data_IF_007701673741
#
_entry.id   IF_007701673741
#
_cell.length_a   1.000
_cell.length_b   1.000
_cell.length_c   1.000
_cell.angle_alpha   90.00
_cell.angle_beta   90.00
_cell.angle_gamma   90.00
#
_symmetry.space_group_name_H-M   'P 1'
#
loop_
_entity.id
_entity.type
_entity.pdbx_description
1 polymer ?
#
# COMPACT_ATOMS: atom_id res chain seq x y z
N UNK A 1 -10.02 -5.14 -20.56
CA UNK A 1 -8.29 -4.36 -19.75
C UNK A 1 -7.40 -4.75 -20.29
N UNK A 2 -6.13 -3.92 -21.18
CA UNK A 2 -5.39 -4.52 -21.31
C UNK A 2 -4.29 -5.37 -19.73
N UNK A 3 -3.73 -5.95 -20.07
CA UNK A 3 -2.61 -5.93 -19.13
C UNK A 3 -1.89 -4.93 -18.51
N UNK A 4 -1.30 -4.16 -19.80
CA UNK A 4 -0.50 -2.81 -19.40
C UNK A 4 -1.20 -1.71 -18.98
N UNK A 5 -2.37 -1.77 -19.15
CA UNK A 5 -3.25 -0.72 -18.26
C UNK A 5 -3.34 -1.04 -17.00
N UNK A 6 -3.38 -2.18 -16.31
CA UNK A 6 -3.72 -2.78 -15.63
C UNK A 6 -2.86 -2.52 -14.03
N UNK A 7 -1.09 -2.54 -14.38
CA UNK A 7 -0.17 -2.25 -13.59
C UNK A 7 -0.02 -0.83 -13.33
N UNK A 8 -0.32 -0.16 -14.58
CA UNK A 8 -0.07 1.27 -13.62
C UNK A 8 -1.08 1.86 -13.23
N UNK A 9 -2.68 1.26 -12.66
CA UNK A 9 -3.05 1.82 -12.27
C UNK A 9 -3.12 1.20 -10.58
N UNK A 10 -2.55 -0.05 -10.26
CA UNK A 10 -1.83 -0.56 -9.39
C UNK A 10 -1.03 0.36 -8.85
N UNK A 11 -0.21 0.32 -9.62
CA UNK A 11 1.14 1.59 -9.28
C UNK A 11 0.93 2.79 -9.21
N UNK A 12 0.07 3.43 -9.85
CA UNK A 12 -0.92 4.78 -9.25
C UNK A 12 -1.59 4.59 -7.60
N UNK A 13 -2.29 3.72 -7.58
CA UNK A 13 -2.61 3.19 -5.56
C UNK A 13 -1.64 3.52 -5.07
N UNK A 14 -0.99 2.43 -5.11
CA UNK A 14 0.23 2.17 -4.25
C UNK A 14 1.32 3.62 -3.97
N UNK A 15 1.18 4.81 -5.25
CA UNK A 15 1.87 5.91 -4.62
C UNK A 15 0.91 7.05 -4.15
N UNK A 16 -0.30 7.03 -4.51
CA UNK A 16 -1.03 7.70 -3.53
C UNK A 16 -1.36 7.30 -2.16
N UNK A 17 -1.57 6.11 -2.24
CA UNK A 17 -1.24 5.65 -0.88
C UNK A 17 0.30 6.13 0.38
N UNK A 18 1.08 6.06 -0.80
CA UNK A 18 2.60 6.36 -0.24
C UNK A 18 2.50 8.06 0.28
N UNK A 19 2.11 8.41 -0.48
CA UNK A 19 1.80 10.21 -0.78
C UNK A 19 0.83 10.71 0.53
N UNK A 20 0.26 9.64 1.27
CA UNK A 20 -0.73 10.29 2.41
C UNK A 20 0.38 9.86 3.70
N UNK A 21 1.52 9.05 3.63
CA UNK A 21 2.47 8.70 5.20
C UNK A 21 2.77 9.94 5.51
N UNK A 22 2.78 10.31 6.85
CA UNK A 22 3.56 11.39 7.66
C UNK A 22 5.00 11.18 7.53
N UNK A 23 5.63 12.43 7.47
CA UNK A 23 7.01 12.31 7.17
C UNK A 23 7.92 11.66 8.37
N UNK A 24 7.30 11.90 9.28
CA UNK A 24 8.16 11.47 10.59
C UNK A 24 7.39 9.90 10.95
N UNK A 25 7.15 9.13 9.70
CA UNK A 25 6.95 7.77 9.87
C UNK A 25 8.14 6.58 10.18
N UNK A 26 7.66 5.92 11.14
CA UNK A 26 8.38 4.91 11.83
C UNK A 26 9.11 3.96 10.41
N UNK A 27 10.42 3.54 10.51
CA UNK A 27 10.51 2.41 9.94
C UNK A 27 11.31 1.08 10.47
N UNK A 28 11.06 0.03 10.07
CA UNK A 28 11.92 -1.07 10.59
C UNK A 28 11.71 -2.56 9.44
N UNK A 29 12.69 -3.33 9.54
CA UNK A 29 13.05 -4.45 9.34
C UNK A 29 11.74 -5.55 9.15
N UNK A 30 10.65 -5.30 10.41
CA UNK A 30 9.60 -5.43 10.71
C UNK A 30 8.36 -5.44 10.08
N UNK A 31 8.44 -3.66 9.67
CA UNK A 31 7.41 -2.57 9.11
C UNK A 31 7.59 -2.10 7.85
N UNK A 32 7.07 -1.09 7.87
CA UNK A 32 7.29 0.14 6.60
C UNK A 32 9.10 -0.24 6.34
N UNK A 33 9.41 0.22 5.02
CA UNK A 33 10.26 0.47 4.87
C UNK A 33 10.65 1.60 3.11
N UNK A 34 10.89 2.51 3.70
CA UNK A 34 10.51 3.53 2.21
C UNK A 34 11.40 2.88 0.74
N UNK A 35 12.82 3.39 1.46
CA UNK A 35 13.57 2.37 0.51
C UNK A 35 13.34 1.00 -0.14
N UNK A 36 12.62 0.56 0.40
CA UNK A 36 12.25 -1.00 -0.10
C UNK A 36 10.78 -1.01 -1.06
N UNK A 37 9.92 -0.39 -0.47
CA UNK A 37 8.44 -0.11 -0.77
C UNK A 37 9.19 0.87 -2.77
N UNK A 38 9.77 1.71 -2.89
CA UNK A 38 10.41 2.45 -3.61
C UNK A 38 11.11 1.80 -5.10
N UNK A 39 12.11 1.05 -4.15
CA UNK A 39 12.66 -0.20 -5.07
C UNK A 39 11.79 -1.30 -6.07
N UNK A 40 10.77 -2.09 -4.67
CA UNK A 40 9.74 -2.85 -5.59
C UNK A 40 9.00 -1.80 -6.65
N UNK A 41 8.62 -0.92 -6.16
CA UNK A 41 7.82 -0.43 -7.29
C UNK A 41 8.30 0.08 -8.76
N UNK A 42 9.67 0.37 -8.62
CA UNK A 42 10.38 0.38 -9.01
C UNK A 42 10.71 -0.40 -10.53
N UNK A 43 10.59 -2.06 -9.82
CA UNK A 43 10.89 -3.22 -10.39
C UNK A 43 9.22 -4.06 -10.82
N UNK A 44 8.55 -3.23 -10.41
CA UNK A 44 7.01 -3.39 -10.84
C UNK A 44 7.01 -4.66 -9.97
N UNK A 45 7.30 -4.96 -9.05
CA UNK A 45 7.21 -6.08 -7.82
C UNK A 45 5.62 -5.78 -6.91
N UNK A 46 5.06 -5.22 -7.92
CA UNK A 46 3.54 -3.69 -6.91
C UNK A 46 2.84 -4.82 -5.70
N UNK A 47 3.24 -6.58 -5.45
CA UNK A 47 3.10 -7.08 -4.54
C UNK A 47 3.60 -6.88 -3.16
N UNK A 48 5.07 -6.87 -3.30
CA UNK A 48 5.46 -6.70 -2.51
C UNK A 48 5.57 -4.98 -1.90
N UNK A 49 5.50 -4.22 -2.78
CA UNK A 49 5.37 -2.21 -2.53
C UNK A 49 4.58 -2.20 -2.03
N UNK A 50 2.98 -3.31 -2.03
CA UNK A 50 1.63 -3.21 -1.49
C UNK A 50 2.17 -3.65 -0.20
N UNK A 51 2.69 -4.54 -0.14
CA UNK A 51 2.94 -5.23 1.34
C UNK A 51 4.35 -4.41 2.63
N UNK A 52 4.53 -3.52 1.89
CA UNK A 52 5.46 -2.82 2.53
C UNK A 52 4.62 -1.55 3.21
N UNK A 53 3.82 -1.18 2.35
CA UNK A 53 2.53 0.00 2.67
C UNK A 53 1.73 -0.48 3.58
N UNK A 54 1.20 -1.85 4.10
CA UNK A 54 0.72 -2.42 4.89
C UNK A 54 1.38 -2.82 6.42
N UNK A 55 2.83 -2.80 5.94
CA UNK A 55 3.52 -3.12 7.22
C UNK A 55 3.90 -1.76 8.16
N UNK A 56 3.06 -0.59 7.52
CA UNK A 56 3.35 0.48 7.85
C UNK A 56 3.05 0.35 9.87
N UNK A 57 1.58 -0.21 9.78
CA UNK A 57 0.73 -0.16 11.05
C UNK A 57 1.53 -0.91 12.22
N UNK A 58 2.43 -1.99 11.90
CA UNK A 58 3.48 -2.13 12.83
C UNK A 58 4.23 -1.74 13.36
N UNK A 59 4.45 -0.39 13.43
CA UNK A 59 5.65 0.16 13.85
C UNK A 59 4.65 2.08 14.59
N UNK A 60 3.49 1.72 13.76
CA UNK A 60 2.85 3.93 13.39
C UNK A 60 1.30 3.19 13.50
N UNK A 61 1.04 4.62 14.10
CA UNK A 61 -0.26 4.07 14.96
C UNK A 61 -1.28 4.34 13.16
N UNK A 62 -2.55 3.73 12.98
CA UNK A 62 -3.42 3.35 11.93
C UNK A 62 -3.00 4.43 11.06
N UNK A 63 -2.85 4.97 9.69
CA UNK A 63 -2.89 5.63 8.48
C UNK A 63 -4.41 6.06 8.26
N UNK A 64 -4.48 7.20 7.44
CA UNK A 64 -6.24 7.77 7.41
C UNK A 64 -6.97 6.77 6.75
N UNK A 65 -8.34 6.59 6.38
CA UNK A 65 -8.98 6.33 5.55
C UNK A 65 -8.70 6.00 4.26
N UNK A 66 -7.92 7.60 3.77
CA UNK A 66 -8.27 7.38 2.44
C UNK A 66 -6.27 6.43 1.72
N UNK A 67 -5.85 6.65 2.87
CA UNK A 67 -4.64 5.43 2.63
C UNK A 67 -5.03 3.90 2.42
N UNK A 68 -6.38 3.80 3.66
CA UNK A 68 -6.57 2.41 3.51
C UNK A 68 -7.48 2.07 2.35
N UNK A 69 -7.55 3.00 1.65
CA UNK A 69 -8.82 3.12 0.42
C UNK A 69 -7.66 2.98 -0.98
N UNK A 70 -6.67 3.81 -0.79
CA UNK A 70 -5.65 3.40 -1.92
C UNK A 70 -5.70 1.43 -2.36
N UNK A 71 -5.21 1.02 -0.98
CA UNK A 71 -4.97 -0.15 -0.54
C UNK A 71 -5.41 -1.15 -1.24
N UNK A 72 -7.12 -1.09 -0.49
CA UNK A 72 -8.47 -1.13 -1.32
C UNK A 72 -8.75 -1.42 -2.66
N UNK A 73 -7.98 -0.64 -3.27
CA UNK A 73 -8.06 -0.25 -4.70
C UNK A 73 -7.19 -1.57 -5.47
N UNK A 74 -6.05 -0.96 -4.91
CA UNK A 74 -5.23 -2.01 -5.14
C UNK A 74 -5.34 -3.44 -5.57
N UNK A 75 -5.63 -3.85 -4.01
CA UNK A 75 -6.06 -5.30 -3.76
C UNK A 75 -6.96 -5.53 -4.74
N UNK A 76 -8.19 -5.02 -4.97
CA UNK A 76 -9.45 -5.36 -5.85
C UNK A 76 -8.48 -5.30 -7.35
N UNK A 77 -7.66 -4.44 -7.92
CA UNK A 77 -6.92 -4.69 -9.07
C UNK A 77 -6.00 -5.76 -9.18
N UNK A 78 -6.01 -6.73 -7.81
CA UNK A 78 -4.43 -7.69 -8.10
C UNK A 78 -4.79 -8.69 -7.44
N UNK A 79 -6.54 -8.82 -7.65
CA UNK A 79 -7.41 -9.42 -6.71
C UNK A 79 -6.65 -10.04 -5.33
N UNK A 80 -6.28 -9.65 -4.86
CA UNK A 80 -5.33 -9.89 -3.51
C UNK A 80 -6.15 -10.46 -2.56
N UNK A 81 -6.44 -11.64 -1.36
CA UNK A 81 -7.53 -11.87 -0.66
C UNK A 81 -6.95 -11.01 0.41
N UNK A 82 -5.99 -9.49 0.64
CA UNK A 82 -5.93 -8.60 1.77
C UNK A 82 -6.82 -7.43 1.74
N UNK A 83 -7.76 -7.68 0.66
CA UNK A 83 -8.50 -6.65 0.38
C UNK A 83 -9.59 -6.22 1.38
N UNK A 84 -10.41 -7.58 2.21
CA UNK A 84 -10.88 -7.14 3.27
C UNK A 84 -10.52 -7.17 4.77
N UNK A 85 -9.44 -7.45 4.95
CA UNK A 85 -8.64 -6.88 5.88
C UNK A 85 -8.27 -5.62 5.80
N UNK A 86 -8.12 -5.02 4.66
CA UNK A 86 -8.06 -3.20 4.42
C UNK A 86 -9.37 -2.37 4.52
N UNK A 87 -10.65 -3.05 4.38
CA UNK A 87 -11.79 -2.48 5.02
C UNK A 87 -11.86 -2.27 5.96
N UNK A 88 -11.49 -3.50 6.81
CA UNK A 88 -11.81 -3.05 8.47
C UNK A 88 -10.68 -2.34 8.94
N UNK A 89 -9.52 -1.53 8.53
CA UNK A 89 -9.01 -0.69 9.25
C UNK A 89 -9.54 0.73 8.57
N UNK A 90 -10.39 1.01 7.16
CA UNK A 90 -11.09 1.86 6.84
C UNK A 90 -12.25 2.15 8.10
N UNK A 91 -13.36 1.13 8.63
CA UNK A 91 -14.70 1.27 9.53
C UNK A 91 -14.07 1.15 10.83
N UNK A 92 -12.50 1.11 10.99
CA UNK A 92 -11.61 1.67 12.45
C UNK A 92 -11.42 2.58 12.49
N UNK A 93 -10.76 3.53 11.69
CA UNK A 93 -10.20 4.81 11.65
C UNK A 93 -11.47 6.00 11.73
#
# INVERSE_FOLDING_TARGET
MDKLMKWKLIENELWQAHQLLPKNIKQSDFGYREVDFLEYLSHNELRLAMEELDGVIVDNPSPSKEFWQHLVNAANLMNSKKEPTYRQFIDAT
#
